data_IF_570304731570
#
_entry.id   IF_570304731570
#
_cell.length_a   1.000
_cell.length_b   1.000
_cell.length_c   1.000
_cell.angle_alpha   90.00
_cell.angle_beta   90.00
_cell.angle_gamma   90.00
#
_symmetry.space_group_name_H-M   'P 1'
#
loop_
_entity.id
_entity.type
_entity.pdbx_description
1 polymer ?
#
# COMPACT_ATOMS: atom_id res chain seq x y z
N UNK A 1 -6.92 -28.86 -3.60
CA UNK A 1 -6.12 -27.93 -2.82
C UNK A 1 -6.76 -27.00 -1.53
N UNK A 2 -7.87 -27.66 -1.43
CA UNK A 2 -9.04 -26.85 -0.55
C UNK A 2 -8.64 -26.85 0.82
N UNK A 3 -8.86 -28.82 1.28
CA UNK A 3 -8.83 -29.41 2.41
C UNK A 3 -8.20 -28.33 3.35
N UNK A 4 -6.46 -27.76 2.82
CA UNK A 4 -5.86 -26.95 4.41
C UNK A 4 -6.01 -26.31 4.38
N UNK A 5 -6.55 -25.56 3.34
CA UNK A 5 -7.41 -24.06 4.11
C UNK A 5 -8.72 -23.54 4.52
N UNK A 6 -9.71 -24.86 4.67
CA UNK A 6 -10.43 -24.81 5.15
C UNK A 6 -10.05 -25.00 6.70
N UNK A 7 -8.89 -26.33 6.70
CA UNK A 7 -8.73 -26.67 8.09
C UNK A 7 -7.98 -25.63 8.61
N UNK A 8 -6.82 -24.66 8.11
CA UNK A 8 -5.92 -23.46 8.91
C UNK A 8 -7.60 -22.40 9.36
N UNK A 9 -8.28 -22.50 8.01
CA UNK A 9 -9.49 -21.45 8.48
C UNK A 9 -10.55 -22.04 9.78
N UNK A 10 -10.47 -23.25 10.11
CA UNK A 10 -10.93 -23.97 11.48
C UNK A 10 -10.17 -23.74 12.21
N UNK A 11 -8.98 -23.87 12.21
CA UNK A 11 -7.81 -23.82 13.25
C UNK A 11 -8.12 -22.26 13.89
N UNK A 12 -7.76 -21.49 12.75
CA UNK A 12 -7.88 -20.09 13.03
C UNK A 12 -9.27 -19.81 13.80
N UNK A 13 -10.61 -20.28 13.48
CA UNK A 13 -11.70 -19.66 14.17
C UNK A 13 -11.48 -20.39 15.67
N UNK A 14 -10.87 -21.77 15.79
CA UNK A 14 -11.23 -22.52 17.10
C UNK A 14 -10.13 -21.65 18.15
N UNK A 15 -8.82 -20.92 17.46
CA UNK A 15 -7.76 -20.31 18.24
C UNK A 15 -8.26 -18.74 18.61
N UNK A 16 -9.22 -18.34 18.00
CA UNK A 16 -10.20 -16.99 17.65
C UNK A 16 -11.01 -17.26 19.06
N UNK A 17 -11.60 -18.24 19.14
CA UNK A 17 -12.77 -18.48 20.47
C UNK A 17 -12.49 -19.09 21.53
N UNK A 18 -11.04 -19.83 21.45
CA UNK A 18 -10.21 -20.30 22.72
C UNK A 18 -9.43 -19.03 23.17
N UNK A 19 -8.91 -17.88 22.28
CA UNK A 19 -8.26 -16.61 22.87
C UNK A 19 -9.46 -16.11 23.53
N UNK A 20 -10.78 -15.69 22.99
CA UNK A 20 -12.08 -14.85 23.21
C UNK A 20 -12.69 -15.36 24.22
N UNK A 21 -12.72 -16.96 24.64
CA UNK A 21 -13.58 -17.23 25.88
C UNK A 21 -12.56 -17.73 26.94
N UNK A 22 -11.23 -18.20 26.55
CA UNK A 22 -10.31 -18.38 27.93
C UNK A 22 -9.44 -17.37 28.28
N UNK A 23 -8.84 -16.37 27.24
CA UNK A 23 -8.39 -15.58 27.63
C UNK A 23 -8.67 -14.17 27.94
N UNK A 24 -10.22 -14.15 27.50
CA UNK A 24 -10.46 -12.27 27.95
C UNK A 24 -10.12 -11.56 26.57
N UNK A 25 -8.96 -12.05 25.43
CA UNK A 25 -8.46 -10.70 25.14
C UNK A 25 -9.77 -9.99 24.03
N UNK A 26 -9.68 -8.72 24.35
CA UNK A 26 -10.38 -7.86 23.69
C UNK A 26 -10.85 -8.23 21.79
N UNK A 27 -11.67 -8.51 21.18
CA UNK A 27 -11.89 -8.73 20.11
C UNK A 27 -10.80 -7.81 18.75
N UNK A 28 -10.33 -6.53 19.28
CA UNK A 28 -8.77 -5.78 18.43
C UNK A 28 -8.16 -6.51 18.55
N UNK A 29 -7.61 -7.06 19.47
CA UNK A 29 -6.46 -7.27 19.60
C UNK A 29 -6.51 -8.38 19.52
N UNK A 30 -7.27 -9.51 18.97
CA UNK A 30 -6.82 -10.84 18.42
C UNK A 30 -6.60 -10.42 16.94
N UNK A 31 -7.76 -9.64 16.61
CA UNK A 31 -7.56 -9.31 15.22
C UNK A 31 -6.31 -8.54 14.58
N UNK A 32 -5.68 -7.72 15.20
CA UNK A 32 -4.54 -7.21 15.36
C UNK A 32 -3.13 -8.68 14.93
N UNK A 33 -3.23 -9.59 16.39
CA UNK A 33 -2.33 -10.21 16.30
C UNK A 33 -2.96 -11.09 14.88
N UNK A 34 -4.07 -11.55 14.29
CA UNK A 34 -4.48 -12.88 13.46
C UNK A 34 -3.85 -11.70 12.00
N UNK A 35 -3.97 -10.62 11.91
CA UNK A 35 -3.38 -9.87 10.66
C UNK A 35 -1.75 -9.54 10.66
N UNK A 36 -1.37 -9.91 11.85
CA UNK A 36 -0.20 -9.79 11.91
C UNK A 36 0.59 -11.26 12.23
N UNK A 37 0.05 -12.46 11.75
CA UNK A 37 0.28 -13.53 11.93
C UNK A 37 1.80 -15.04 11.25
N UNK A 38 2.09 -15.76 11.16
CA UNK A 38 3.41 -15.85 10.25
C UNK A 38 2.85 -16.33 9.19
N UNK A 39 2.24 -15.90 8.33
CA UNK A 39 1.67 -16.78 7.36
C UNK A 39 1.63 -16.23 6.09
N UNK A 40 1.94 -17.09 4.98
CA UNK A 40 3.02 -16.03 4.02
C UNK A 40 2.51 -15.09 2.76
N UNK A 41 1.11 -14.91 3.66
CA UNK A 41 0.24 -13.77 2.89
C UNK A 41 0.16 -12.53 3.89
N UNK A 42 0.11 -11.23 3.77
CA UNK A 42 -0.49 -10.12 4.01
C UNK A 42 -1.67 -10.31 4.29
N UNK A 43 -2.12 -9.47 5.55
CA UNK A 43 -3.62 -9.18 6.14
C UNK A 43 -4.46 -8.74 5.03
N UNK A 44 -5.74 -9.05 4.95
CA UNK A 44 -6.80 -8.23 4.11
C UNK A 44 -7.42 -7.24 4.06
N UNK A 45 -7.52 -6.47 2.96
CA UNK A 45 -7.75 -5.00 3.28
C UNK A 45 -9.44 -4.54 3.95
N UNK A 46 -9.78 -5.19 4.33
CA UNK A 46 -10.92 -5.21 4.81
C UNK A 46 -10.24 -5.12 6.26
N UNK A 47 -9.62 -6.39 6.88
CA UNK A 47 -8.60 -6.33 8.24
C UNK A 47 -8.30 -5.05 8.47
N UNK A 48 -7.88 -4.48 7.64
CA UNK A 48 -6.81 -3.71 7.82
C UNK A 48 -7.73 -2.33 8.14
N UNK A 49 -8.91 -1.89 7.49
CA UNK A 49 -10.11 -1.28 7.37
C UNK A 49 -10.63 -1.27 8.80
N UNK A 50 -11.00 -2.19 9.05
CA UNK A 50 -11.62 -2.47 10.52
C UNK A 50 -10.23 -2.23 11.63
N UNK A 51 -9.00 -2.76 11.77
CA UNK A 51 -7.96 -1.92 12.29
C UNK A 51 -8.18 -0.76 12.79
N UNK A 52 -8.33 0.02 11.68
CA UNK A 52 -7.82 1.66 11.42
C UNK A 52 -9.29 2.24 11.68
N UNK A 53 -10.34 1.72 11.75
CA UNK A 53 -11.81 1.87 12.45
C UNK A 53 -11.88 1.94 14.19
N UNK A 54 -11.44 0.57 14.58
CA UNK A 54 -11.29 0.47 15.78
C UNK A 54 -9.81 1.73 16.21
N UNK A 55 -8.92 2.03 15.74
CA UNK A 55 -8.23 3.11 16.09
C UNK A 55 -8.96 4.40 16.97
N UNK A 56 -9.90 5.06 16.40
CA UNK A 56 -10.56 5.53 16.56
C UNK A 56 -11.16 5.87 17.86
N UNK A 57 -11.54 4.93 18.50
CA UNK A 57 -11.50 4.28 20.05
C UNK A 57 -10.42 4.48 20.55
N UNK A 58 -10.36 5.41 22.33
CA UNK A 58 -9.01 5.84 22.91
C UNK A 58 -8.18 4.03 23.51
N UNK A 59 -9.12 2.86 23.70
CA UNK A 59 -8.96 1.82 24.51
C UNK A 59 -8.37 0.77 23.28
N UNK A 60 -9.08 0.82 22.36
CA UNK A 60 -8.93 -0.31 21.26
C UNK A 60 -7.33 0.67 20.22
N UNK A 61 -7.03 1.62 20.16
CA UNK A 61 -6.06 2.08 20.12
C UNK A 61 -4.91 1.43 20.35
N UNK A 62 -5.01 1.96 21.91
CA UNK A 62 -3.91 1.28 22.36
C UNK A 62 -3.21 -0.21 22.75
N UNK A 63 -4.41 -0.70 22.00
CA UNK A 63 -4.21 -2.40 22.46
C UNK A 63 -4.02 -2.19 20.81
N UNK A 64 -4.32 -1.94 19.69
CA UNK A 64 -3.45 -2.03 18.26
C UNK A 64 -2.05 -1.76 18.65
N UNK A 65 -1.72 -0.93 19.30
CA UNK A 65 -0.51 -0.08 18.92
C UNK A 65 0.35 -0.77 19.82
N UNK A 66 -0.27 -1.32 20.79
CA UNK A 66 1.07 -1.98 22.15
C UNK A 66 1.14 -3.69 21.16
N UNK A 67 0.60 -4.28 20.11
CA UNK A 67 0.67 -5.58 19.76
C UNK A 67 1.50 -5.45 18.52
N UNK A 68 0.95 -4.20 17.69
CA UNK A 68 2.51 -3.46 16.65
C UNK A 68 3.49 -3.51 17.22
N UNK A 69 3.66 -2.65 18.06
CA UNK A 69 5.13 -2.36 18.74
C UNK A 69 5.84 -3.64 19.08
N UNK A 70 5.23 -4.88 20.18
CA UNK A 70 5.69 -5.55 20.16
C UNK A 70 6.09 -6.78 19.18
N UNK A 71 5.43 -6.86 17.59
CA UNK A 71 5.41 -7.34 16.54
C UNK A 71 6.97 -6.79 15.83
N UNK A 72 6.64 -5.26 16.20
CA UNK A 72 8.17 -5.05 15.45
C UNK A 72 9.34 -5.19 16.31
N UNK A 73 9.34 -5.82 17.39
CA UNK A 73 10.62 -5.87 18.05
C UNK A 73 11.10 -7.50 17.90
N UNK A 74 10.35 -8.10 16.98
CA UNK A 74 11.02 -9.54 16.58
C UNK A 74 11.76 -9.41 15.71
N UNK A 75 12.85 -10.17 15.88
CA UNK A 75 13.72 -10.53 15.03
C UNK A 75 14.84 -11.87 14.15
N UNK A 76 15.29 -12.15 13.62
CA UNK A 76 15.62 -13.43 12.33
C UNK A 76 14.71 -13.55 11.46
N UNK A 77 14.46 -15.17 11.94
CA UNK A 77 13.14 -15.97 12.00
C UNK A 77 11.58 -15.65 11.54
N UNK A 78 11.00 -14.71 12.51
CA UNK A 78 10.17 -14.51 12.72
C UNK A 78 9.86 -12.90 12.14
N UNK A 79 10.45 -12.52 10.76
CA UNK A 79 10.50 -11.35 9.68
C UNK A 79 9.35 -11.28 9.52
N UNK A 80 8.19 -12.71 9.50
CA UNK A 80 6.74 -12.34 8.66
C UNK A 80 5.82 -10.86 9.64
N UNK A 81 6.42 -11.77 11.12
CA UNK A 81 5.43 -10.67 12.20
C UNK A 81 5.90 -8.96 12.09
N UNK A 82 7.07 -9.07 11.86
CA UNK A 82 7.63 -7.88 11.56
C UNK A 82 7.08 -7.47 10.87
N UNK A 83 7.18 -7.70 8.98
CA UNK A 83 6.93 -6.95 8.06
C UNK A 83 5.20 -6.90 8.04
N UNK A 84 4.26 -7.82 8.55
CA UNK A 84 3.17 -7.33 8.30
C UNK A 84 2.68 -6.26 9.10
N UNK A 85 3.45 -6.24 10.65
CA UNK A 85 3.01 -5.17 11.46
C UNK A 85 3.62 -4.03 10.81
N UNK A 86 4.72 -3.20 10.19
CA UNK A 86 4.98 -2.78 9.05
C UNK A 86 3.92 -2.34 8.24
N UNK A 87 3.03 -3.27 7.50
CA UNK A 87 1.91 -3.17 6.33
C UNK A 87 0.55 -2.70 7.22
N UNK A 88 0.47 -3.18 8.45
CA UNK A 88 -1.01 -2.60 9.49
C UNK A 88 -0.28 -0.86 9.84
N UNK A 89 0.92 -0.73 9.89
CA UNK A 89 1.49 0.82 10.07
C UNK A 89 1.24 1.77 9.33
N UNK A 90 2.16 1.35 7.91
CA UNK A 90 1.61 2.12 6.68
C UNK A 90 0.06 2.25 6.25
N UNK A 91 -0.96 1.53 6.52
CA UNK A 91 -1.86 1.70 6.45
C UNK A 91 -2.65 2.88 7.30
N UNK A 92 -2.22 2.11 8.67
CA UNK A 92 -3.01 3.55 9.71
C UNK A 92 -2.19 4.51 9.46
N UNK A 93 -1.34 4.98 9.00
CA UNK A 93 -0.88 6.59 8.45
C UNK A 93 -1.77 7.13 7.92
N UNK A 94 -2.06 6.06 6.98
CA UNK A 94 -3.08 6.89 6.06
C UNK A 94 -4.82 7.04 6.51
N UNK A 95 -5.22 5.81 7.01
CA UNK A 95 -6.35 5.42 7.71
C UNK A 95 -7.27 5.42 8.80
N UNK A 96 -5.80 5.59 9.77
CA UNK A 96 -5.86 5.48 11.14
C UNK A 96 -6.48 7.07 11.62
N UNK A 97 -6.77 7.01 13.04
CA UNK A 97 -7.24 8.40 13.73
C UNK A 97 -5.57 8.50 13.80
N UNK A 98 -5.84 10.17 14.22
CA UNK A 98 -4.62 11.28 14.31
C UNK A 98 -4.12 10.62 15.37
N UNK A 99 -4.95 10.00 16.51
CA UNK A 99 -3.73 9.77 17.71
C UNK A 99 -2.66 8.75 17.08
N UNK A 100 -3.27 7.92 16.36
CA UNK A 100 -2.53 6.33 16.02
C UNK A 100 -1.41 7.12 15.03
N UNK A 101 -1.33 7.85 14.26
CA UNK A 101 -0.63 8.82 13.58
C UNK A 101 0.59 9.51 14.48
N UNK A 102 0.18 10.20 15.48
CA UNK A 102 0.88 10.86 16.31
C UNK A 102 2.09 9.73 16.95
N UNK A 103 1.97 8.91 17.65
CA UNK A 103 1.95 7.20 18.24
C UNK A 103 3.05 6.96 17.10
N UNK A 104 3.02 6.93 16.36
CA UNK A 104 3.88 6.09 15.12
C UNK A 104 4.76 7.27 15.05
N UNK A 105 4.76 8.64 14.44
CA UNK A 105 5.42 9.87 14.40
C UNK A 105 6.52 10.00 15.91
N UNK A 106 6.08 9.95 17.06
CA UNK A 106 6.80 9.79 17.99
C UNK A 106 8.00 8.63 18.47
N UNK A 107 7.44 7.39 17.98
CA UNK A 107 8.44 6.49 17.62
C UNK A 107 8.68 6.15 16.56
N UNK A 108 9.01 7.19 15.48
CA UNK A 108 9.76 6.74 14.23
C UNK A 108 11.00 6.34 14.49
N UNK A 109 11.71 6.69 15.13
CA UNK A 109 13.03 5.62 15.53
C UNK A 109 13.17 4.33 15.50
N UNK A 110 12.27 3.81 16.05
CA UNK A 110 12.17 2.00 16.09
C UNK A 110 11.68 1.46 14.79
N UNK A 111 10.51 2.42 14.28
CA UNK A 111 10.91 1.65 12.60
C UNK A 111 11.95 2.29 11.90
N UNK A 112 12.88 3.42 11.90
CA UNK A 112 13.92 3.58 11.48
C UNK A 112 15.34 2.50 11.91
N UNK A 113 15.16 2.03 12.72
CA UNK A 113 15.96 0.61 13.44
C UNK A 113 15.46 -0.52 12.62
N UNK A 114 14.93 -0.84 11.94
CA UNK A 114 14.03 -1.66 10.70
C UNK A 114 15.16 -1.72 9.61
N UNK A 115 15.69 -0.37 9.18
CA UNK A 115 16.21 -0.32 7.98
C UNK A 115 17.75 -1.31 8.09
N UNK A 116 17.91 -1.51 9.23
CA UNK A 116 19.16 -2.59 9.47
C UNK A 116 19.26 -3.95 9.56
N UNK A 117 17.72 -4.59 9.48
CA UNK A 117 17.02 -5.43 9.59
C UNK A 117 17.71 -7.07 9.23
N UNK A 118 18.20 -8.16 9.42
CA UNK A 118 19.02 -8.78 8.24
C UNK A 118 18.33 -10.05 9.04
N UNK A 119 18.22 -10.83 7.67
CA UNK A 119 17.28 -12.68 7.86
C UNK A 119 17.23 -12.91 6.39
N UNK A 120 18.82 -13.94 6.32
CA UNK A 120 18.60 -14.91 5.21
C UNK A 120 17.85 -16.18 5.20
N UNK A 121 17.15 -16.98 4.98
CA UNK A 121 16.67 -17.82 4.93
C UNK A 121 17.30 -19.18 4.90
N UNK A 122 17.33 -20.57 5.14
CA UNK A 122 17.98 -21.52 4.71
C UNK A 122 18.08 -22.08 3.47
N UNK A 123 17.26 -21.61 2.91
CA UNK A 123 17.00 -21.72 1.22
C UNK A 123 18.58 -20.60 0.40
N UNK A 124 18.53 -19.86 1.62
CA UNK A 124 20.11 -18.73 0.77
C UNK A 124 19.52 -16.93 -0.01
N UNK A 125 17.99 -17.06 0.44
CA UNK A 125 17.07 -15.93 0.14
C UNK A 125 17.05 -15.12 1.33
N UNK A 126 17.90 -13.21 1.21
CA UNK A 126 17.52 -12.80 1.53
C UNK A 126 15.92 -12.53 1.54
N UNK A 127 15.15 -12.02 3.25
CA UNK A 127 14.17 -11.64 2.89
C UNK A 127 13.93 -10.45 3.64
N UNK A 128 15.03 -10.19 4.63
CA UNK A 128 15.39 -9.55 5.57
C UNK A 128 15.14 -7.73 4.27
N UNK A 129 15.89 -8.22 3.46
CA UNK A 129 15.70 -7.36 2.25
C UNK A 129 14.52 -6.42 2.39
N UNK A 130 12.85 -7.51 2.29
CA UNK A 130 11.79 -7.01 1.96
C UNK A 130 11.67 -6.18 3.05
N UNK A 131 11.64 -6.59 4.44
CA UNK A 131 11.28 -5.92 5.93
C UNK A 131 12.26 -4.19 5.33
N UNK A 132 13.92 -4.13 5.43
CA UNK A 132 14.59 -2.68 4.80
C UNK A 132 13.75 -1.76 4.26
N UNK A 133 13.23 -2.70 2.60
CA UNK A 133 12.46 -1.51 1.96
C UNK A 133 11.23 -1.39 2.19
N UNK A 134 10.54 -1.80 3.01
CA UNK A 134 9.46 -1.51 3.93
C UNK A 134 9.51 -0.84 4.65
N UNK A 135 10.37 -0.33 6.03
CA UNK A 135 10.69 0.57 6.68
C UNK A 135 11.31 1.79 6.41
N UNK A 136 12.00 1.77 5.00
CA UNK A 136 12.51 3.12 4.93
C UNK A 136 11.70 3.53 3.63
N UNK A 137 10.85 2.97 3.23
CA UNK A 137 9.54 3.53 2.58
C UNK A 137 8.68 4.51 3.52
N UNK A 138 8.53 3.66 4.85
CA UNK A 138 7.54 4.52 5.76
C UNK A 138 8.25 5.24 6.54
N UNK A 139 9.54 5.25 7.10
CA UNK A 139 10.37 6.74 7.44
C UNK A 139 10.32 7.66 6.44
N UNK A 140 10.61 7.48 5.15
CA UNK A 140 10.29 8.59 3.81
C UNK A 140 8.51 9.11 4.04
N UNK A 141 8.17 8.38 4.21
CA UNK A 141 6.52 9.15 4.51
C UNK A 141 6.50 9.55 6.28
N UNK A 142 6.83 9.32 6.91
CA UNK A 142 7.07 9.56 8.23
C UNK A 142 7.57 11.17 8.10
N UNK A 143 8.95 11.15 7.64
CA UNK A 143 9.75 12.24 7.56
C UNK A 143 9.26 13.28 6.92
N UNK A 144 7.77 13.38 6.61
CA UNK A 144 7.36 14.49 5.80
C UNK A 144 6.18 14.74 5.76
N UNK A 145 5.27 15.36 6.70
CA UNK A 145 4.19 16.02 6.79
C UNK A 145 2.80 16.46 5.82
N UNK A 146 3.66 16.97 5.01
CA UNK A 146 2.85 17.39 3.92
C UNK A 146 2.52 16.00 3.23
N UNK A 147 3.15 15.17 2.85
CA UNK A 147 3.75 13.85 2.32
C UNK A 147 2.16 12.91 3.36
N UNK A 148 1.72 12.88 4.93
CA UNK A 148 0.76 12.21 5.17
C UNK A 148 -0.09 13.20 5.56
N UNK A 149 -0.44 14.17 5.25
CA UNK A 149 -1.63 15.10 5.06
C UNK A 149 -2.00 14.83 3.60
N UNK A 150 -1.70 14.66 2.20
CA UNK A 150 -1.80 14.09 1.24
C UNK A 150 -2.24 13.07 1.07
N UNK A 151 -1.64 11.89 1.59
CA UNK A 151 -1.84 10.53 1.54
C UNK A 151 -3.60 10.58 2.66
N UNK A 152 -3.40 11.19 3.90
CA UNK A 152 -5.11 11.15 4.47
C UNK A 152 -6.19 11.87 3.54
N UNK A 153 -6.11 12.80 3.30
CA UNK A 153 -6.48 13.65 1.87
C UNK A 153 -7.57 12.71 1.19
N UNK A 154 -6.34 12.13 0.52
CA UNK A 154 -6.70 11.01 -0.64
C UNK A 154 -7.21 10.03 -0.25
N UNK A 155 -6.82 9.06 0.58
CA UNK A 155 -7.49 8.35 1.38
C UNK A 155 -9.39 8.41 2.07
N UNK A 156 -9.63 9.77 2.46
CA UNK A 156 -10.33 10.53 3.09
C UNK A 156 -11.45 9.90 1.36
N UNK A 157 -10.95 10.96 0.48
CA UNK A 157 -11.70 11.01 -0.73
C UNK A 157 -12.35 9.99 -1.14
N UNK A 158 -11.29 8.86 -1.56
CA UNK A 158 -11.67 8.00 -1.83
C UNK A 158 -12.57 6.95 -1.01
N UNK A 159 -12.44 6.91 0.52
CA UNK A 159 -13.98 5.80 1.16
C UNK A 159 -15.00 6.70 0.89
N UNK A 160 -15.23 8.02 0.71
CA UNK A 160 -15.97 8.58 0.33
C UNK A 160 -17.20 8.33 -1.28
N UNK A 161 -16.02 7.82 -2.52
CA UNK A 161 -16.57 6.88 -3.49
C UNK A 161 -17.18 6.31 -3.30
N UNK A 162 -16.50 5.21 -2.88
CA UNK A 162 -17.24 3.42 -2.74
C UNK A 162 -17.97 3.26 -1.68
N UNK A 163 -18.32 3.98 -0.38
CA UNK A 163 -19.79 3.81 0.68
C UNK A 163 -21.26 3.79 -0.20
N UNK A 164 -20.79 4.77 -1.26
CA UNK A 164 -22.33 4.68 -2.45
C UNK A 164 -22.50 3.60 -3.41
N UNK A 165 -21.90 2.59 -3.46
CA UNK A 165 -22.13 1.25 -4.63
C UNK A 165 -22.52 0.28 -4.02
N UNK A 166 -23.14 0.16 -2.36
CA UNK A 166 -23.49 -1.02 -2.09
C UNK A 166 -24.86 -1.14 -2.66
N UNK A 167 -25.28 -2.52 -3.35
CA UNK A 167 -26.34 -2.50 -4.06
C UNK A 167 -27.68 -2.28 -3.55
N UNK A 168 -27.71 -1.29 -3.04
CA UNK A 168 -29.67 -1.74 -2.27
C UNK A 168 -29.87 0.33 -3.28
N UNK A 169 -30.76 -0.22 -4.16
CA UNK A 169 -31.37 0.88 -4.92
C UNK A 169 -31.10 1.75 -5.73
N UNK A 170 -30.79 1.25 -7.05
CA UNK A 170 -30.36 2.34 -8.61
C UNK A 170 -31.88 2.50 -8.33
N UNK A 171 -32.48 3.12 -7.71
CA UNK A 171 -33.87 4.04 -8.10
C UNK A 171 -33.28 5.03 -9.37
N UNK A 172 -33.54 4.88 -10.84
CA UNK A 172 -34.01 5.52 -11.58
C UNK A 172 -35.22 6.09 -11.05
N UNK A 173 -34.83 7.35 -10.41
CA UNK A 173 -35.98 8.59 -10.77
C UNK A 173 -35.67 9.21 -11.74
N UNK A 174 -36.75 8.41 -12.82
CA UNK A 174 -37.54 9.27 -13.88
C UNK A 174 -37.59 10.87 -13.76
N UNK A 175 -37.30 11.60 -14.97
CA UNK A 175 -36.93 12.89 -15.26
C UNK A 175 -38.76 13.08 -15.66
N UNK A 176 -39.65 13.09 -15.41
CA UNK A 176 -41.14 13.24 -15.43
C UNK A 176 -41.52 14.91 -15.02
N UNK A 177 -41.08 15.32 -16.22
CA UNK A 177 -41.99 17.26 -16.21
C UNK A 177 -43.28 16.64 -16.09
N UNK A 178 -43.62 16.95 -14.90
CA UNK A 178 -45.11 17.76 -14.49
C UNK A 178 -45.41 19.18 -14.95
N UNK A 179 -46.00 19.03 -16.10
CA UNK A 179 -46.71 20.70 -16.32
C UNK A 179 -48.40 20.50 -16.18
N UNK A 180 -48.63 21.15 -15.04
CA UNK A 180 -50.37 21.55 -14.81
C UNK A 180 -50.24 23.14 -15.42
N UNK A 181 -51.00 22.94 -16.71
CA UNK A 181 -51.22 24.41 -17.61
C UNK A 181 -52.65 25.13 -16.64
N UNK A 182 -52.28 25.93 -16.81
CA UNK A 182 -53.44 27.11 -16.66
C UNK A 182 -53.29 28.71 -17.03
N UNK A 183 -52.79 29.11 -17.54
CA UNK A 183 -52.94 30.68 -18.46
C UNK A 183 -52.81 31.99 -17.26
N UNK A 184 -52.21 32.78 -17.86
CA UNK A 184 -52.48 33.95 -18.73
C UNK A 184 -51.15 34.22 -18.93
N UNK A 185 -50.60 34.26 -20.25
CA UNK A 185 -50.39 36.26 -20.98
C UNK A 185 -50.71 36.04 -22.28
N UNK A 186 -50.89 37.29 -22.77
CA UNK A 186 -51.13 36.99 -23.90
C UNK A 186 -50.27 37.69 -25.24
N UNK A 187 -50.27 37.48 -26.15
CA UNK A 187 -49.53 38.31 -27.48
C UNK A 187 -48.21 37.67 -27.96
N UNK A 188 -48.07 37.19 -29.32
CA UNK A 188 -47.58 37.76 -30.30
C UNK A 188 -46.00 37.10 -30.96
N UNK A 189 -45.75 36.33 -30.93
CA UNK A 189 -45.24 36.18 -32.65
C UNK A 189 -44.67 34.90 -33.31
N UNK A 190 -44.98 34.66 -34.13
CA UNK A 190 -43.99 33.30 -35.51
C UNK A 190 -42.89 33.32 -35.44
N UNK A 191 -42.17 32.24 -35.18
CA UNK A 191 -42.44 30.90 -35.84
C UNK A 191 -41.42 30.59 -36.50
N UNK A 192 -41.91 28.43 -36.15
CA UNK A 192 -40.68 27.12 -36.82
C UNK A 192 -39.54 27.16 -36.00
N UNK A 193 -39.65 26.06 -35.78
CA UNK A 193 -38.50 24.85 -35.26
C UNK A 193 -38.94 24.28 -36.39
N UNK A 194 -37.73 23.69 -36.99
CA UNK A 194 -38.13 22.56 -38.18
C UNK A 194 -37.18 21.47 -37.70
N UNK A 195 -37.82 20.07 -37.15
CA UNK A 195 -37.33 19.03 -36.85
C UNK A 195 -36.34 18.26 -38.26
N UNK A 196 -35.28 18.03 -37.97
CA UNK A 196 -34.89 16.57 -38.43
C UNK A 196 -33.17 16.42 -37.73
N UNK A 197 -32.50 15.10 -37.34
CA UNK A 197 -32.91 13.81 -37.16
C UNK A 197 -31.75 13.02 -36.72
N UNK A 198 -31.95 12.13 -36.29
CA UNK A 198 -31.44 11.15 -35.30
C UNK A 198 -29.97 11.00 -36.15
N UNK A 199 -28.87 10.70 -35.41
CA UNK A 199 -27.90 9.66 -35.36
C UNK A 199 -26.84 9.55 -34.55
N UNK A 200 -26.86 8.25 -33.72
CA UNK A 200 -25.85 7.79 -33.34
C UNK A 200 -24.78 7.50 -34.17
N UNK A 201 -23.36 7.40 -33.60
CA UNK A 201 -22.27 7.08 -33.74
C UNK A 201 -20.91 6.79 -33.32
N UNK A 202 -21.21 5.64 -32.52
CA UNK A 202 -20.30 4.43 -32.14
C UNK A 202 -19.28 4.84 -33.42
N UNK A 203 -17.68 4.86 -33.07
CA UNK A 203 -16.87 4.63 -33.49
C UNK A 203 -15.60 4.22 -32.68
N UNK A 204 -15.06 3.13 -32.69
CA UNK A 204 -14.01 2.38 -32.58
C UNK A 204 -13.80 2.00 -33.71
N UNK A 205 -12.41 1.84 -34.11
CA UNK A 205 -11.54 1.67 -35.35
C UNK A 205 -10.37 2.52 -35.94
N UNK A 206 -9.23 2.41 -35.64
CA UNK A 206 -8.42 1.26 -36.32
C UNK A 206 -7.64 1.90 -37.38
N UNK A 207 -6.25 1.95 -37.80
CA UNK A 207 -5.81 2.13 -39.11
C UNK A 207 -4.57 3.51 -38.87
N UNK A 208 -3.83 3.61 -38.79
CA UNK A 208 -2.82 2.69 -39.58
C UNK A 208 -2.04 3.93 -40.15
N UNK A 209 -1.05 4.71 -40.22
CA UNK A 209 -0.43 5.58 -41.89
C UNK A 209 1.59 5.53 -41.60
N UNK A 210 1.68 4.42 -42.05
CA UNK A 210 3.44 4.48 -42.70
C UNK A 210 3.25 5.60 -43.28
N UNK A 211 4.17 6.63 -43.48
CA UNK A 211 5.43 6.86 -44.23
C UNK A 211 6.32 7.84 -43.70
N UNK A 212 7.21 7.34 -44.61
CA UNK A 212 8.87 7.10 -44.25
C UNK A 212 9.24 8.79 -45.20
N UNK A 213 10.06 9.50 -44.52
CA UNK A 213 11.50 10.84 -45.06
C UNK A 213 12.12 10.55 -44.33
N UNK A 214 13.66 10.54 -45.30
CA UNK A 214 15.16 10.00 -44.90
C UNK A 214 15.68 11.69 -44.70
N UNK A 215 16.60 11.51 -43.81
CA UNK A 215 17.96 12.20 -43.74
C UNK A 215 19.01 11.48 -43.29
N UNK A 216 19.88 11.49 -44.40
CA UNK A 216 20.87 11.18 -44.60
C UNK A 216 21.98 11.69 -43.31
N UNK A 217 22.69 11.75 -42.86
CA UNK A 217 24.52 12.31 -42.25
C UNK A 217 25.17 11.33 -41.60
N UNK A 218 25.79 10.40 -42.26
CA UNK A 218 27.14 9.71 -41.90
C UNK A 218 28.45 10.94 -41.10
N UNK A 219 29.00 11.18 -40.08
CA UNK A 219 30.81 10.79 -40.25
C UNK A 219 31.10 9.67 -39.13
N UNK A 220 31.81 9.36 -39.13
CA UNK A 220 32.67 7.70 -38.82
C UNK A 220 33.55 8.54 -37.42
N UNK A 221 33.96 7.30 -36.67
CA UNK A 221 35.36 7.94 -35.37
C UNK A 221 35.48 6.71 -34.84
N UNK A 222 35.47 5.48 -34.90
CA UNK A 222 36.58 4.32 -33.89
C UNK A 222 37.58 5.08 -33.37
N UNK A 223 38.20 5.53 -32.33
CA UNK A 223 39.36 4.80 -31.42
C UNK A 223 39.48 3.65 -30.25
N UNK A 224 39.73 3.07 -30.23
CA UNK A 224 40.24 2.16 -28.94
C UNK A 224 41.92 2.60 -28.12
N UNK A 225 41.73 2.37 -27.28
CA UNK A 225 43.01 2.25 -26.01
C UNK A 225 43.38 3.27 -25.12
N UNK A 226 43.49 3.43 -23.83
CA UNK A 226 44.60 2.46 -23.54
C UNK A 226 44.35 1.89 -22.03
N UNK A 227 45.23 0.89 -21.98
CA UNK A 227 45.75 0.24 -20.63
C UNK A 227 46.83 1.22 -20.64
N UNK A 228 47.14 1.16 -19.14
CA UNK A 228 48.65 1.71 -18.22
C UNK A 228 48.83 0.78 -17.03
N UNK A 229 49.40 -0.45 -17.28
CA UNK A 229 49.86 -0.66 -15.77
C UNK A 229 51.09 -0.09 -15.54
N UNK A 230 51.14 -0.17 -13.99
CA UNK A 230 52.54 0.68 -13.47
C UNK A 230 53.09 -1.23 -12.84
N UNK A 231 54.09 -1.37 -13.00
CA UNK A 231 55.41 -2.75 -12.23
C UNK A 231 56.23 -1.60 -11.97
N UNK A 232 56.75 -1.39 -10.94
CA UNK A 232 58.11 -1.71 -10.58
C UNK A 232 58.11 -1.77 -8.20
N UNK A 233 58.02 -3.76 -8.43
CA UNK A 233 59.87 -3.84 -7.69
C UNK A 233 60.42 -3.59 -7.05
N UNK A 234 60.76 -4.65 -6.46
CA UNK A 234 61.72 -5.12 -5.50
C UNK A 234 61.86 -4.22 -3.74
N UNK A 235 61.61 -4.85 -2.83
CA UNK A 235 62.72 -5.08 -2.12
C UNK A 235 62.74 -5.95 -0.99
N UNK A 236 63.50 -7.54 -1.00
CA UNK A 236 63.87 -8.14 0.01
C UNK A 236 64.08 -7.66 1.55
N UNK A 237 63.38 -8.41 2.11
CA UNK A 237 64.17 -9.29 3.37
C UNK A 237 63.80 -10.19 4.18
N UNK A 238 64.17 -11.06 4.51
CA UNK A 238 64.08 -12.90 4.84
C UNK A 238 64.73 -11.94 6.76
N UNK A 239 64.02 -13.07 7.53
CA UNK A 239 64.84 -13.65 8.45
C UNK A 239 64.51 -12.76 10.28
N UNK A 240 64.97 -13.24 11.03
CA UNK A 240 65.73 -13.36 12.32
C UNK A 240 64.49 -12.98 13.18
N UNK A 241 63.88 -14.17 14.41
CA UNK A 241 64.16 -14.43 15.37
C UNK A 241 64.43 -14.29 16.61
N UNK A 242 63.59 -14.88 17.25
CA UNK A 242 63.57 -14.81 18.64
C UNK A 242 64.13 -13.80 20.02
N UNK A 243 63.20 -14.14 21.37
CA UNK A 243 63.81 -13.98 22.22
C UNK A 243 63.98 -12.36 23.01
N UNK A 244 62.85 -12.22 24.05
CA UNK A 244 62.74 -12.65 25.58
C UNK A 244 61.65 -13.05 25.92
#
# INVERSE_FOLDING_TARGET
MDFMKVFDQTVREIKREVNLKVLKVPEIEQKVLDATDDEPWGPHGTVLAEIATATKKFTECQLVMNVLWTRLSETGKDWRYVYKALAVIEYLVSHGSERAVDDIIEHTFQISALSSFEYVEPSGKDVGLNVRKKAENIVALLNDREKIHDVRNKAAANRDKYIGVSSSGMTYKSGTTSFSSASSHSSSKYGGFGSSGDRFSDSYGDKGRYDEAKVDKDYSGKSRYGVSSYDEENSFKKGSARSV
#
